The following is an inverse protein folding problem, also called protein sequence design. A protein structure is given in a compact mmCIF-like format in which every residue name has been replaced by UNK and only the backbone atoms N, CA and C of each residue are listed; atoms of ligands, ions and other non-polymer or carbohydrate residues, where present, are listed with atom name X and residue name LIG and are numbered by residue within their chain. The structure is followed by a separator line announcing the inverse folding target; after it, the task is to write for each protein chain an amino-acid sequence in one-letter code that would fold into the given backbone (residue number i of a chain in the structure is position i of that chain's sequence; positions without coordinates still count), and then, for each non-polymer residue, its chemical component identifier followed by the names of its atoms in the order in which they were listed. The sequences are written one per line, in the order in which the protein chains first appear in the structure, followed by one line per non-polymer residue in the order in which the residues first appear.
data_IF_747682709137
#
_entry.id   IF_747682709137
#
_cell.length_a   1.000
_cell.length_b   1.000
_cell.length_c   1.000
_cell.angle_alpha   90.00
_cell.angle_beta   90.00
_cell.angle_gamma   90.00
#
_symmetry.space_group_name_H-M   'P 1'
#
loop_
_entity.id
_entity.type
_entity.pdbx_description
1 polymer ?
#
# COMPACT_ATOMS: atom_id res chain seq x y z
N UNK A 1 -9.71 -17.78 -21.70
CA UNK A 1 -8.64 -17.76 -20.85
C UNK A 1 -9.06 -16.17 -20.30
N UNK A 2 -9.56 -15.75 -19.39
CA UNK A 2 -10.44 -14.65 -18.91
C UNK A 2 -9.30 -13.93 -18.35
N UNK A 3 -9.11 -12.64 -19.39
CA UNK A 3 -8.20 -11.44 -18.71
C UNK A 3 -8.95 -10.75 -17.35
N UNK A 4 -8.36 -11.03 -16.19
CA UNK A 4 -8.82 -10.31 -15.36
C UNK A 4 -8.08 -8.86 -15.32
N UNK A 5 -8.95 -8.30 -15.03
CA UNK A 5 -8.62 -6.72 -15.02
C UNK A 5 -7.73 -6.31 -14.47
N UNK A 6 -6.94 -5.18 -14.46
CA UNK A 6 -5.54 -4.76 -13.84
C UNK A 6 -5.79 -4.61 -12.08
N UNK A 7 -7.01 -3.67 -11.89
CA UNK A 7 -7.67 -3.93 -10.87
C UNK A 7 -7.65 -5.02 -9.93
N UNK A 8 -7.86 -6.11 -10.37
CA UNK A 8 -7.52 -7.51 -10.00
C UNK A 8 -6.29 -8.00 -9.53
N UNK A 9 -5.56 -7.22 -10.31
CA UNK A 9 -4.31 -8.00 -10.30
C UNK A 9 -3.22 -7.32 -9.02
N UNK A 10 -3.60 -6.00 -8.88
CA UNK A 10 -3.19 -5.25 -7.77
C UNK A 10 -3.64 -5.53 -6.23
N UNK A 11 -5.05 -6.06 -6.54
CA UNK A 11 -6.04 -6.38 -5.27
C UNK A 11 -5.29 -7.52 -5.16
N UNK A 12 -4.93 -8.38 -5.62
CA UNK A 12 -5.00 -9.75 -5.30
C UNK A 12 -2.96 -9.63 -5.08
N UNK A 13 -2.61 -8.71 -5.20
CA UNK A 13 -1.13 -8.40 -4.96
C UNK A 13 -1.22 -7.87 -3.60
N UNK A 14 -1.82 -6.98 -3.50
CA UNK A 14 -2.38 -6.88 -2.13
C UNK A 14 -2.99 -7.72 -0.55
N UNK A 15 -3.70 -8.72 -1.60
CA UNK A 15 -3.99 -9.69 -0.85
C UNK A 15 -3.01 -10.93 -0.58
N UNK A 16 -2.33 -10.88 -1.24
CA UNK A 16 -1.45 -12.24 -1.30
C UNK A 16 -0.41 -11.46 -0.04
N UNK A 17 0.66 -10.20 -0.50
CA UNK A 17 1.08 -9.55 0.42
C UNK A 17 0.79 -9.63 2.07
N UNK A 18 -0.61 -9.02 1.93
CA UNK A 18 -0.85 -9.70 3.73
C UNK A 18 -0.99 -10.66 3.85
N UNK A 19 -1.22 -11.60 3.18
CA UNK A 19 -1.23 -13.10 3.37
C UNK A 19 -0.10 -13.56 3.90
N UNK A 20 1.54 -12.97 2.99
CA UNK A 20 2.55 -13.20 3.47
C UNK A 20 2.58 -12.46 4.71
N UNK A 21 2.12 -11.22 5.27
CA UNK A 21 2.42 -10.69 6.20
C UNK A 21 1.65 -11.26 7.23
N UNK A 22 0.52 -11.59 7.01
CA UNK A 22 0.35 -12.50 7.96
C UNK A 22 0.27 -13.70 8.31
N UNK A 23 1.16 -14.60 7.19
CA UNK A 23 1.92 -15.72 7.87
C UNK A 23 2.70 -15.28 8.91
N UNK A 24 3.68 -14.44 8.44
CA UNK A 24 4.64 -13.66 9.29
C UNK A 24 4.03 -13.41 10.71
N UNK A 25 2.91 -12.43 10.49
CA UNK A 25 2.68 -11.95 12.00
C UNK A 25 2.10 -13.63 12.74
N UNK A 26 1.70 -14.38 12.24
CA UNK A 26 0.99 -15.33 12.90
C UNK A 26 2.32 -16.48 13.68
N UNK A 27 3.14 -16.07 13.27
CA UNK A 27 4.61 -17.15 13.96
C UNK A 27 4.52 -16.65 15.22
N UNK A 28 4.15 -15.45 15.62
CA UNK A 28 5.15 -14.36 16.92
C UNK A 28 4.31 -13.94 18.21
N UNK A 29 2.62 -14.19 17.69
CA UNK A 29 2.01 -13.56 18.84
C UNK A 29 0.97 -14.77 19.11
N UNK A 30 1.14 -14.44 20.37
CA UNK A 30 -0.35 -15.85 21.35
C UNK A 30 -0.66 -15.22 22.80
N UNK A 31 -1.72 -14.40 22.78
CA UNK A 31 -2.54 -15.28 23.79
C UNK A 31 -3.74 -14.55 24.28
N UNK A 32 -4.95 -15.04 24.24
CA UNK A 32 -6.24 -15.61 24.96
C UNK A 32 -7.44 -14.19 24.63
N UNK A 33 -8.67 -14.66 24.45
CA UNK A 33 -10.50 -14.41 24.70
C UNK A 33 -11.02 -15.67 25.32
N UNK A 34 -12.17 -15.67 26.14
CA UNK A 34 -12.91 -15.02 25.23
C UNK A 34 -14.84 -14.24 25.84
N UNK A 35 -15.36 -14.04 25.13
CA UNK A 35 -16.64 -13.94 24.66
C UNK A 35 -18.04 -15.14 25.32
N UNK A 36 -18.81 -14.93 25.66
CA UNK A 36 -20.47 -14.43 25.14
C UNK A 36 -21.58 -13.37 25.19
N UNK A 37 -21.94 -12.99 23.89
CA UNK A 37 -23.78 -12.74 23.48
C UNK A 37 -24.57 -13.73 23.98
N UNK A 38 -26.03 -13.05 23.64
CA UNK A 38 -26.99 -12.93 22.56
C UNK A 38 -28.13 -12.29 22.35
N UNK A 39 -28.12 -11.66 20.87
CA UNK A 39 -29.97 -11.28 20.04
C UNK A 39 -30.94 -10.52 20.97
N UNK A 40 -31.50 -10.22 19.63
CA UNK A 40 -31.78 -10.44 18.36
C UNK A 40 -33.45 -9.37 17.66
N UNK A 41 -33.32 -9.08 16.71
CA UNK A 41 -34.60 -8.87 15.17
C UNK A 41 -35.62 -7.68 15.09
N UNK A 42 -35.82 -7.49 13.90
CA UNK A 42 -37.42 -6.64 13.77
C UNK A 42 -37.23 -6.31 12.27
N UNK A 43 -38.03 -6.58 11.35
CA UNK A 43 -38.15 -6.25 10.05
C UNK A 43 -39.37 -4.97 9.80
N UNK A 44 -39.22 -4.36 7.95
CA UNK A 44 -40.05 -3.14 7.59
C UNK A 44 -41.15 -3.38 7.39
N UNK A 45 -42.14 -2.84 6.60
CA UNK A 45 -42.29 -2.30 5.46
C UNK A 45 -42.92 -1.17 4.77
N UNK A 46 -43.10 -0.44 3.78
CA UNK A 46 -43.22 0.94 2.93
C UNK A 46 -44.87 0.73 2.50
N UNK A 47 -45.11 2.03 2.12
CA UNK A 47 -45.39 1.90 0.24
C UNK A 47 -45.72 3.46 0.21
N UNK A 48 -45.02 3.48 -1.21
CA UNK A 48 -45.70 4.26 -2.59
C UNK A 48 -46.84 5.86 -1.69
N UNK A 49 -46.94 6.62 -2.95
CA UNK A 49 -46.67 7.24 -4.34
C UNK A 49 -47.04 8.42 -4.70
N UNK A 50 -46.36 9.56 -5.40
CA UNK A 50 -46.62 10.23 -6.87
C UNK A 50 -45.95 11.23 -7.47
N UNK A 51 -45.12 11.58 -8.25
CA UNK A 51 -45.33 11.89 -9.94
C UNK A 51 -45.12 13.26 -9.97
N UNK A 52 -44.28 13.71 -10.98
CA UNK A 52 -44.47 15.13 -11.74
C UNK A 52 -42.81 15.97 -11.65
N UNK A 53 -42.45 16.32 -12.40
CA UNK A 53 -42.48 16.63 -13.87
C UNK A 53 -40.81 16.88 -14.46
N UNK A 54 -41.21 16.70 -15.85
CA UNK A 54 -39.70 16.48 -16.83
C UNK A 54 -39.00 17.81 -16.99
N UNK A 55 -37.86 17.82 -17.47
CA UNK A 55 -36.87 19.00 -17.95
C UNK A 55 -35.95 18.27 -18.85
N UNK A 56 -36.07 18.11 -20.06
CA UNK A 56 -34.86 17.38 -21.04
C UNK A 56 -33.79 17.85 -20.52
N UNK A 57 -32.51 17.00 -20.23
CA UNK A 57 -31.30 16.83 -20.28
C UNK A 57 -30.59 16.12 -21.66
N UNK A 58 -29.85 17.26 -22.99
CA UNK A 58 -29.58 16.11 -23.82
C UNK A 58 -28.58 15.19 -23.23
N UNK A 59 -29.06 13.93 -23.70
CA UNK A 59 -28.75 12.27 -23.49
C UNK A 59 -27.39 12.65 -24.18
N UNK A 60 -26.03 12.71 -23.02
CA UNK A 60 -25.02 12.02 -23.38
C UNK A 60 -24.56 10.79 -24.62
N UNK A 61 -24.37 10.87 -25.21
CA UNK A 61 -23.98 9.85 -26.71
C UNK A 61 -23.08 8.72 -25.84
N UNK A 62 -23.44 7.51 -26.11
CA UNK A 62 -22.91 6.36 -25.71
C UNK A 62 -21.45 6.29 -26.29
N UNK A 63 -20.05 7.20 -25.71
CA UNK A 63 -18.48 6.97 -26.21
C UNK A 63 -18.39 5.71 -26.65
N UNK A 64 -18.06 5.78 -28.01
CA UNK A 64 -17.55 4.26 -28.44
C UNK A 64 -15.89 3.93 -27.81
N UNK A 65 -15.46 3.18 -27.76
CA UNK A 65 -14.26 2.93 -27.45
C UNK A 65 -12.90 3.29 -28.14
N UNK A 66 -13.58 3.80 -29.23
CA UNK A 66 -12.17 4.30 -30.21
C UNK A 66 -12.70 5.82 -30.29
N UNK A 67 -13.73 6.42 -29.02
CA UNK A 67 -13.74 7.76 -28.97
C UNK A 67 -12.58 8.29 -27.41
N UNK A 68 -12.86 7.03 -26.73
CA UNK A 68 -12.47 7.04 -25.73
C UNK A 68 -10.97 7.01 -25.87
N UNK A 69 -10.06 6.43 -26.65
CA UNK A 69 -8.75 6.16 -27.72
C UNK A 69 -8.30 7.69 -28.12
N UNK A 70 -9.37 7.90 -28.48
CA UNK A 70 -8.89 9.64 -29.12
C UNK A 70 -8.84 10.30 -27.94
N UNK A 71 -9.42 10.32 -27.19
CA UNK A 71 -9.79 11.23 -26.27
C UNK A 71 -8.16 11.28 -25.03
N UNK A 72 -8.09 10.09 -25.04
CA UNK A 72 -6.49 9.83 -24.13
C UNK A 72 -5.76 10.41 -25.22
N UNK A 73 -5.51 10.17 -26.38
CA UNK A 73 -4.32 10.52 -26.82
C UNK A 73 -4.33 12.00 -27.06
N UNK A 74 -5.92 12.89 -27.37
CA UNK A 74 -5.64 14.25 -27.48
C UNK A 74 -5.15 14.79 -26.15
N UNK A 75 -5.46 14.05 -24.86
CA UNK A 75 -4.82 14.54 -23.50
C UNK A 75 -3.54 14.32 -23.41
N UNK A 76 -2.60 13.10 -24.09
CA UNK A 76 -1.12 12.90 -24.17
C UNK A 76 -0.41 14.20 -25.18
N UNK A 77 -1.13 14.52 -25.64
CA UNK A 77 -0.70 15.60 -27.29
C UNK A 77 -0.82 16.77 -26.14
N UNK A 78 -1.87 16.90 -25.35
CA UNK A 78 -2.14 18.17 -24.84
C UNK A 78 -0.80 18.52 -23.67
N UNK A 79 -0.93 17.58 -22.84
CA UNK A 79 0.55 17.83 -21.78
C UNK A 79 1.81 17.50 -22.83
N UNK A 80 1.88 18.07 -23.82
CA UNK A 80 3.17 18.03 -24.69
C UNK A 80 3.73 16.66 -25.10
N UNK A 81 3.22 15.89 -24.90
CA UNK A 81 3.77 13.89 -25.02
C UNK A 81 3.87 14.09 -26.68
N UNK A 82 4.47 13.37 -27.33
CA UNK A 82 5.30 13.04 -28.67
C UNK A 82 4.66 11.51 -28.79
N UNK A 83 3.87 10.99 -29.51
CA UNK A 83 3.50 9.60 -30.21
C UNK A 83 5.38 9.16 -30.51
N UNK A 84 5.53 8.09 -29.88
CA UNK A 84 6.69 7.62 -31.16
C UNK A 84 6.21 5.93 -31.27
N UNK A 85 6.42 5.38 -31.68
CA UNK A 85 6.49 4.04 -32.26
C UNK A 85 7.95 3.00 -32.17
N UNK A 86 7.69 1.98 -31.82
CA UNK A 86 8.77 1.06 -31.40
C UNK A 86 8.74 -0.43 -31.99
N UNK A 87 9.72 -0.84 -32.73
CA UNK A 87 9.58 -2.32 -32.59
C UNK A 87 10.71 -2.96 -31.77
N UNK A 88 10.16 -4.14 -30.71
CA UNK A 88 10.92 -4.21 -30.09
C UNK A 88 10.61 -6.35 -30.27
N UNK A 89 11.44 -6.96 -29.83
CA UNK A 89 11.22 -7.92 -29.38
C UNK A 89 10.07 -8.24 -28.24
N UNK A 90 9.20 -9.11 -27.94
CA UNK A 90 8.26 -9.17 -27.15
C UNK A 90 8.71 -9.70 -25.49
N UNK A 91 9.86 -10.46 -25.44
CA UNK A 91 10.65 -10.34 -24.06
C UNK A 91 11.01 -9.22 -23.51
N UNK A 92 10.95 -7.93 -24.32
CA UNK A 92 11.37 -6.64 -23.73
C UNK A 92 10.31 -5.81 -23.39
N UNK A 93 8.50 -6.09 -23.82
CA UNK A 93 7.82 -5.31 -23.88
C UNK A 93 7.50 -4.46 -22.24
N UNK A 94 7.74 -5.45 -21.56
CA UNK A 94 7.72 -4.69 -20.02
C UNK A 94 8.56 -3.95 -19.31
N UNK A 95 10.21 -4.02 -20.22
CA UNK A 95 10.87 -3.11 -19.57
C UNK A 95 10.99 -1.76 -20.52
N UNK A 96 10.17 -1.75 -21.84
CA UNK A 96 9.92 -0.32 -22.51
C UNK A 96 8.75 0.05 -22.08
N UNK A 97 7.84 -0.47 -21.16
CA UNK A 97 6.72 0.44 -20.66
C UNK A 97 7.39 1.14 -18.89
N UNK A 98 8.18 0.72 -18.83
CA UNK A 98 8.73 1.19 -17.31
C UNK A 98 9.46 2.38 -17.77
N UNK A 99 10.00 2.05 -18.76
CA UNK A 99 10.95 3.44 -19.35
C UNK A 99 9.75 4.79 -20.00
N UNK A 100 8.41 4.10 -20.87
CA UNK A 100 7.82 5.28 -21.48
C UNK A 100 7.33 5.97 -20.59
N UNK A 101 6.53 5.08 -19.21
CA UNK A 101 6.23 5.74 -18.05
C UNK A 101 7.33 6.88 -17.01
N UNK A 102 8.15 6.58 -16.98
CA UNK A 102 9.70 7.59 -16.82
C UNK A 102 9.61 9.01 -17.74
N UNK A 103 9.56 8.12 -19.04
CA UNK A 103 9.75 9.54 -19.49
C UNK A 103 8.64 10.75 -20.04
N UNK A 104 7.25 10.13 -19.32
CA UNK A 104 6.05 10.90 -19.40
C UNK A 104 6.39 11.21 -17.92
N UNK A 105 7.49 11.80 -16.66
CA UNK A 105 7.09 12.43 -15.60
C UNK A 105 7.37 13.85 -16.02
N UNK A 106 6.89 15.15 -15.71
CA UNK A 106 7.00 16.85 -16.08
C UNK A 106 8.43 16.50 -15.30
N UNK A 107 9.75 17.18 -15.89
CA UNK A 107 10.80 16.76 -15.53
C UNK A 107 10.98 18.50 -15.05
N UNK A 108 12.48 18.37 -14.26
CA UNK A 108 13.14 19.09 -12.96
C UNK A 108 14.10 19.27 -12.68
N UNK A 109 15.08 19.26 -13.85
CA UNK A 109 16.33 19.26 -13.96
C UNK A 109 17.26 19.57 -15.35
N UNK A 110 17.99 19.05 -15.54
CA UNK A 110 19.54 19.19 -16.46
C UNK A 110 18.89 17.42 -17.42
N UNK A 111 19.23 17.20 -18.90
CA UNK A 111 18.88 16.15 -19.53
C UNK A 111 18.89 15.15 -19.08
N UNK A 112 18.23 14.29 -18.66
CA UNK A 112 18.03 12.74 -18.43
C UNK A 112 19.22 11.76 -19.14
N UNK A 113 20.10 11.67 -18.55
CA UNK A 113 21.13 10.69 -18.90
C UNK A 113 20.79 9.31 -18.99
N UNK A 114 20.59 8.84 -20.38
CA UNK A 114 20.01 7.35 -20.32
C UNK A 114 20.89 6.35 -19.15
N UNK A 115 22.43 6.96 -18.73
CA UNK A 115 23.34 6.25 -18.12
C UNK A 115 22.70 6.03 -16.55
N UNK A 116 22.50 7.07 -16.36
CA UNK A 116 21.99 6.91 -14.95
C UNK A 116 20.46 5.93 -14.50
N UNK A 117 19.40 5.93 -15.35
CA UNK A 117 18.54 4.80 -15.23
C UNK A 117 19.14 3.70 -15.61
N UNK A 118 20.10 3.68 -16.16
CA UNK A 118 20.70 1.48 -16.24
C UNK A 118 20.94 1.40 -15.14
N UNK A 119 21.13 2.09 -14.49
CA UNK A 119 21.31 1.63 -12.51
C UNK A 119 20.38 1.70 -12.01
N UNK A 120 19.21 1.95 -11.94
CA UNK A 120 18.02 2.15 -11.35
C UNK A 120 16.77 1.26 -11.55
N UNK A 121 16.89 0.00 -12.55
CA UNK A 121 16.17 -1.16 -12.94
C UNK A 121 16.77 -2.35 -11.80
N UNK A 122 17.16 -1.94 -10.37
CA UNK A 122 17.00 -2.74 -9.75
C UNK A 122 15.84 -3.16 -8.73
N UNK A 123 14.94 -4.06 -9.73
CA UNK A 123 13.44 -4.52 -9.08
C UNK A 123 14.02 -4.99 -7.51
N UNK A 124 13.67 -4.57 -6.68
CA UNK A 124 13.86 -4.92 -5.45
C UNK A 124 13.87 -6.40 -4.78
N UNK A 125 14.43 -7.19 -4.59
CA UNK A 125 14.10 -8.38 -3.94
C UNK A 125 14.21 -8.73 -2.57
N UNK A 126 13.46 -9.69 -1.85
CA UNK A 126 13.58 -9.44 -0.67
C UNK A 126 15.16 -9.47 0.06
N UNK A 127 15.89 -10.38 -0.56
CA UNK A 127 16.80 -11.07 -0.54
C UNK A 127 18.37 -9.77 -1.15
N UNK A 128 18.03 -8.76 -2.13
CA UNK A 128 18.81 -7.90 -2.73
C UNK A 128 18.82 -6.39 -1.70
N UNK A 129 17.18 -6.31 -1.29
CA UNK A 129 16.18 -5.23 -0.31
C UNK A 129 17.34 -5.39 1.20
N UNK A 130 17.31 -6.85 1.42
CA UNK A 130 18.18 -6.92 3.05
C UNK A 130 19.36 -6.39 2.60
N UNK A 131 20.01 -7.17 1.68
CA UNK A 131 21.57 -6.80 1.62
C UNK A 131 22.08 -5.03 1.52
N UNK A 132 21.01 -4.10 1.08
CA UNK A 132 21.41 -3.11 0.42
C UNK A 132 21.17 -2.05 2.38
N UNK A 133 19.83 -2.95 2.64
CA UNK A 133 19.27 -2.35 4.04
C UNK A 133 20.81 -2.34 5.02
N UNK A 134 21.24 -3.77 5.32
CA UNK A 134 22.40 -4.04 6.23
C UNK A 134 23.89 -3.02 5.68
N UNK A 135 24.00 -2.50 4.64
CA UNK A 135 24.96 -1.77 4.63
C UNK A 135 24.97 -0.36 4.52
N UNK A 136 23.32 0.21 5.49
CA UNK A 136 23.04 1.35 5.96
C UNK A 136 23.96 1.72 6.90
N UNK A 137 24.35 3.36 7.29
CA UNK A 137 24.98 3.83 8.27
C UNK A 137 24.00 3.42 9.45
N UNK A 138 23.13 3.79 9.25
CA UNK A 138 21.88 3.24 10.41
C UNK A 138 21.66 1.71 10.97
N UNK A 139 22.17 1.07 10.45
CA UNK A 139 22.06 -0.12 10.58
C UNK A 139 23.05 -0.48 11.29
N UNK A 140 24.37 -0.01 10.72
CA UNK A 140 25.80 -0.45 11.60
C UNK A 140 26.31 0.37 12.68
N UNK A 141 25.34 1.31 12.57
CA UNK A 141 25.42 2.16 13.91
C UNK A 141 24.42 1.53 14.93
N UNK A 142 23.75 0.41 14.73
CA UNK A 142 23.10 0.57 15.71
C UNK A 142 21.37 1.01 16.09
N UNK A 143 21.18 1.61 14.84
CA UNK A 143 19.57 2.44 14.89
C UNK A 143 18.93 1.98 14.73
N UNK A 144 19.11 0.68 13.47
CA UNK A 144 18.49 0.03 13.41
C UNK A 144 18.52 -1.21 13.50
N UNK A 145 18.07 -2.95 14.11
CA UNK A 145 18.34 -3.84 14.33
C UNK A 145 17.57 -4.26 13.05
N UNK A 146 18.20 -5.03 12.19
CA UNK A 146 17.63 -5.95 11.14
C UNK A 146 17.73 -7.84 11.26
N UNK A 147 16.36 -7.99 11.27
CA UNK A 147 16.19 -9.29 10.99
C UNK A 147 15.53 -10.07 9.38
N UNK A 148 16.05 -11.19 9.45
CA UNK A 148 15.61 -12.32 8.04
C UNK A 148 14.73 -12.94 9.02
N UNK A 149 13.37 -13.42 8.17
CA UNK A 149 12.63 -14.60 8.28
C UNK A 149 12.60 -15.49 7.10
N UNK A 150 13.97 -16.59 7.32
CA UNK A 150 13.83 -17.53 6.10
C UNK A 150 12.66 -18.27 5.55
N UNK A 151 12.34 -18.61 4.58
CA UNK A 151 11.40 -19.86 4.43
C UNK A 151 10.29 -19.19 3.48
N UNK A 152 8.84 -19.98 3.26
CA UNK A 152 7.80 -19.77 2.48
C UNK A 152 7.17 -18.53 2.75
N UNK A 153 7.33 -17.25 3.25
CA UNK A 153 6.68 -16.39 4.07
C UNK A 153 8.62 -15.49 4.45
N UNK A 154 9.10 -15.55 3.35
CA UNK A 154 10.29 -14.72 3.62
C UNK A 154 9.69 -12.76 3.46
N UNK A 155 10.57 -12.11 4.72
CA UNK A 155 10.44 -11.10 5.02
C UNK A 155 11.18 -10.53 6.18
N UNK A 156 11.47 -9.31 5.79
CA UNK A 156 12.08 -8.06 6.80
C UNK A 156 11.88 -7.52 7.83
N UNK A 157 12.41 -7.72 9.38
CA UNK A 157 12.00 -6.99 10.12
C UNK A 157 13.12 -6.24 10.37
N UNK A 158 12.81 -5.06 10.52
CA UNK A 158 13.39 -3.84 11.28
C UNK A 158 12.99 -3.68 12.87
N UNK A 159 13.77 -3.29 13.64
CA UNK A 159 13.99 -3.06 14.62
C UNK A 159 14.22 -1.42 15.16
N UNK A 160 13.20 -0.85 14.99
CA UNK A 160 14.05 0.79 15.11
C UNK A 160 14.05 1.96 16.58
N UNK A 161 14.92 1.31 17.46
CA UNK A 161 15.68 1.39 18.33
C UNK A 161 14.94 3.02 18.76
N UNK A 162 15.17 3.98 18.04
CA UNK A 162 14.92 5.56 17.99
C UNK A 162 13.30 5.43 18.31
N UNK A 163 12.77 4.51 18.06
CA UNK A 163 10.96 4.35 18.26
C UNK A 163 10.57 3.68 19.21
N UNK A 164 11.61 3.32 20.15
CA UNK A 164 11.41 2.79 21.61
C UNK A 164 10.92 0.85 21.13
N UNK A 165 12.17 0.59 20.17
CA UNK A 165 11.98 -0.72 19.44
C UNK A 165 10.81 -1.12 18.84
N UNK A 166 10.31 -0.38 17.84
CA UNK A 166 9.11 -0.39 17.10
C UNK A 166 9.70 -1.76 16.58
N UNK A 167 8.52 -2.46 15.55
CA UNK A 167 9.26 -3.24 14.71
C UNK A 167 8.44 -3.08 13.67
N UNK A 168 9.23 -3.08 12.63
CA UNK A 168 8.42 -2.73 11.00
C UNK A 168 8.84 -4.44 10.42
N UNK A 169 7.89 -4.22 9.58
CA UNK A 169 7.80 -5.67 8.76
C UNK A 169 7.70 -5.18 7.26
N UNK A 170 8.48 -5.82 6.38
CA UNK A 170 8.76 -5.39 5.12
C UNK A 170 8.14 -6.88 4.49
N UNK A 171 8.19 -6.99 3.46
CA UNK A 171 7.43 -8.15 2.51
C UNK A 171 7.81 -7.54 0.89
N UNK A 172 8.06 -7.97 0.21
CA UNK A 172 8.43 -7.94 -1.47
C UNK A 172 8.09 -8.61 -2.16
N UNK A 173 6.94 -8.56 -2.69
CA UNK A 173 5.85 -9.48 -4.03
C UNK A 173 5.99 -8.93 -5.07
N UNK A 174 6.21 -9.32 -6.60
CA UNK A 174 6.51 -9.02 -7.60
C UNK A 174 7.18 -7.71 -7.64
N UNK A 175 6.25 -6.43 -8.57
CA UNK A 175 6.62 -5.01 -8.16
C UNK A 175 6.02 -4.25 -6.96
N UNK A 176 5.72 -4.48 -6.30
CA UNK A 176 5.72 -4.13 -4.87
C UNK A 176 6.05 -4.42 -3.84
N UNK A 177 6.90 -3.23 -2.70
CA UNK A 177 7.19 -3.57 -1.66
C UNK A 177 6.26 -2.73 -0.28
N UNK A 178 5.77 -3.95 0.88
CA UNK A 178 4.87 -3.38 1.65
C UNK A 178 6.07 -3.31 2.75
N UNK A 179 5.39 -2.14 3.70
CA UNK A 179 6.34 -2.30 5.16
C UNK A 179 4.99 -1.75 5.67
N UNK A 180 4.97 -2.60 6.94
CA UNK A 180 3.60 -2.65 8.11
C UNK A 180 4.20 -2.46 9.31
N UNK A 181 3.70 -1.97 10.47
CA UNK A 181 3.65 -1.63 11.62
C UNK A 181 2.64 -1.95 12.51
N UNK A 182 2.58 -2.83 13.84
CA UNK A 182 1.22 -2.78 14.58
C UNK A 182 1.18 -1.58 15.55
N UNK A 183 -0.52 -1.01 15.53
CA UNK A 183 -0.46 -0.16 16.11
C UNK A 183 -0.65 -0.75 17.28
N UNK A 184 -1.56 -1.63 17.47
CA UNK A 184 -2.64 -1.77 18.41
C UNK A 184 -3.74 -2.85 18.32
N UNK A 185 -3.76 -4.06 19.51
CA UNK A 185 -4.99 -4.96 19.27
C UNK A 185 -6.40 -4.04 19.36
N UNK A 186 -7.06 -4.97 18.25
CA UNK A 186 -8.87 -4.42 18.46
C UNK A 186 -9.33 -4.44 19.60
N UNK A 187 -9.04 -5.70 20.51
CA UNK A 187 -9.47 -5.50 21.76
C UNK A 187 -9.19 -4.53 23.20
N UNK A 188 -8.36 -3.56 22.43
CA UNK A 188 -7.60 -3.26 23.16
C UNK A 188 -8.24 -1.41 23.44
N UNK A 189 -9.08 -1.53 22.58
CA UNK A 189 -10.24 -0.40 21.89
C UNK A 189 -11.17 -0.23 22.80
N UNK A 190 -11.27 0.74 23.71
CA UNK A 190 -12.47 1.35 24.32
C UNK A 190 -13.93 1.32 23.20
N UNK A 191 -14.08 1.76 22.41
CA UNK A 191 -15.21 1.65 21.58
C UNK A 191 -14.79 1.34 19.91
N UNK A 192 -14.92 0.31 19.09
CA UNK A 192 -14.08 0.01 18.45
C UNK A 192 -14.69 0.92 16.78
N UNK A 193 -16.66 0.89 17.09
CA UNK A 193 -16.99 1.63 16.51
C UNK A 193 -16.60 3.05 15.95
N UNK A 194 -16.52 4.27 16.97
CA UNK A 194 -16.19 4.99 17.43
C UNK A 194 -14.81 5.40 16.72
N UNK A 195 -13.90 4.51 17.21
CA UNK A 195 -12.32 4.47 16.79
C UNK A 195 -12.39 4.29 15.12
N UNK A 196 -13.06 3.79 14.50
CA UNK A 196 -13.22 3.75 13.27
C UNK A 196 -13.58 4.81 12.14
N UNK A 197 -14.69 5.45 13.01
CA UNK A 197 -15.08 6.68 11.93
C UNK A 197 -13.88 7.73 12.59
N UNK A 198 -13.40 7.84 13.45
CA UNK A 198 -12.32 8.61 13.46
C UNK A 198 -10.63 8.51 13.25
N UNK A 199 -10.18 7.20 12.84
CA UNK A 199 -9.48 6.73 12.10
C UNK A 199 -9.72 6.68 10.62
N UNK A 200 -10.97 6.69 10.31
CA UNK A 200 -11.60 7.01 8.53
C UNK A 200 -11.28 8.33 8.21
N UNK A 201 -11.56 9.12 9.32
CA UNK A 201 -11.39 10.69 9.02
C UNK A 201 -10.00 11.03 9.45
N UNK A 202 -8.86 10.66 9.91
CA UNK A 202 -7.71 10.98 9.74
C UNK A 202 -6.67 11.00 9.14
N UNK A 203 -6.92 10.33 7.86
CA UNK A 203 -5.88 10.31 6.86
C UNK A 203 -4.69 11.34 6.53
N UNK A 204 -5.58 12.40 6.68
CA UNK A 204 -4.23 13.58 6.33
C UNK A 204 -3.63 13.93 7.50
N UNK A 205 -3.54 13.15 8.59
CA UNK A 205 -2.40 13.27 9.63
C UNK A 205 -1.44 12.11 9.39
N UNK A 206 -1.43 10.92 8.90
CA UNK A 206 -0.62 10.03 8.52
C UNK A 206 -0.36 10.06 6.70
N UNK A 207 0.67 10.93 6.12
CA UNK A 207 1.27 11.44 5.13
C UNK A 207 1.93 9.79 4.57
N UNK A 208 1.55 8.85 3.24
CA UNK A 208 2.15 8.06 2.75
C UNK A 208 2.01 6.46 3.89
N UNK A 209 1.26 7.13 4.77
CA UNK A 209 0.64 5.65 5.23
C UNK A 209 -0.88 5.81 5.90
N UNK A 210 -1.36 4.08 5.20
CA UNK A 210 -2.57 3.85 5.26
C UNK A 210 -2.74 3.11 6.78
N UNK A 211 -4.15 2.86 7.43
CA UNK A 211 -4.33 2.29 8.56
C UNK A 211 -5.65 1.18 8.13
N UNK A 212 -4.91 -0.07 8.61
CA UNK A 212 -5.56 -0.75 8.43
C UNK A 212 -6.31 -1.87 9.79
N UNK A 213 -6.95 -2.66 9.61
CA UNK A 213 -7.19 -3.83 10.27
C UNK A 213 -6.91 -5.16 10.00
N UNK A 214 -5.46 -5.69 10.22
CA UNK A 214 -5.23 -7.11 10.02
C UNK A 214 -5.67 -8.27 10.81
N UNK A 215 -5.70 -9.90 10.43
CA UNK A 215 -6.06 -10.53 11.59
C UNK A 215 -4.56 -11.27 11.45
N UNK A 216 -4.09 -11.68 12.44
CA UNK A 216 -2.95 -12.68 12.94
C UNK A 216 -3.56 -14.04 12.71
N UNK A 217 -2.51 -14.59 12.30
CA UNK A 217 -3.10 -16.29 12.60
C UNK A 217 -3.85 -17.00 13.69
N UNK A 218 -3.50 -16.36 14.86
CA UNK A 218 -4.02 -17.14 16.16
C UNK A 218 -5.48 -16.43 16.17
N UNK A 219 -5.77 -15.35 15.01
CA UNK A 219 -7.59 -15.13 15.05
C UNK A 219 -7.49 -13.54 15.73
N UNK A 220 -6.12 -13.18 16.59
CA UNK A 220 -6.27 -11.79 17.21
C UNK A 220 -6.21 -10.64 16.12
N UNK A 221 -7.28 -9.46 16.21
CA UNK A 221 -7.15 -8.35 15.18
C UNK A 221 -6.47 -7.50 15.87
N UNK A 222 -5.62 -6.94 15.05
CA UNK A 222 -4.55 -5.38 15.38
C UNK A 222 -5.24 -4.41 13.98
N UNK A 223 -4.84 -3.19 14.76
CA UNK A 223 -4.73 -1.87 13.82
C UNK A 223 -3.13 -2.10 12.93
N UNK A 224 -3.36 -1.66 12.25
CA UNK A 224 -1.66 -1.65 11.77
C UNK A 224 -1.92 -0.25 10.89
N UNK A 225 -0.56 0.01 11.00
CA UNK A 225 0.12 1.17 9.78
C UNK A 225 0.65 0.83 8.87
N UNK A 226 0.42 0.91 7.86
CA UNK A 226 1.51 0.10 5.95
C UNK A 226 1.31 1.40 5.16
N UNK A 227 2.87 1.05 4.58
CA UNK A 227 2.59 2.00 3.23
C UNK A 227 3.20 0.70 2.24
N UNK A 228 2.86 1.21 0.83
CA UNK A 228 2.76 0.30 -0.08
C UNK A 228 3.89 1.30 -1.06
N UNK A 229 5.30 0.83 -1.79
CA UNK A 229 6.02 1.40 -2.77
C UNK A 229 6.38 0.26 -3.58
N UNK A 230 6.24 0.97 -5.17
CA UNK A 230 7.22 -0.07 -6.05
C UNK A 230 8.73 -0.42 -5.31
N UNK A 231 8.86 -1.74 -6.12
CA UNK A 231 10.04 -2.16 -6.11
C UNK A 231 10.87 -1.88 -6.37
N UNK A 232 10.61 -1.06 -7.69
CA UNK A 232 11.60 0.21 -8.29
C UNK A 232 11.88 0.98 -7.79
N UNK A 233 11.62 1.42 -6.85
CA UNK A 233 11.90 2.92 -6.39
C UNK A 233 13.60 2.52 -5.90
N UNK A 234 14.00 3.55 -5.65
CA UNK A 234 15.36 3.96 -4.98
C UNK A 234 15.37 3.30 -3.40
N UNK A 235 16.45 2.79 -2.95
CA UNK A 235 17.06 2.98 -1.52
C UNK A 235 16.56 3.79 -1.04
N UNK A 236 16.92 5.12 -1.51
CA UNK A 236 16.85 5.91 -0.64
C UNK A 236 15.03 6.53 -0.49
N UNK A 237 14.61 6.38 -1.23
CA UNK A 237 13.12 6.46 -1.21
C UNK A 237 12.74 5.58 -0.06
N UNK A 238 13.06 3.93 -0.26
CA UNK A 238 12.42 2.89 0.41
C UNK A 238 12.61 3.18 1.54
N UNK A 239 13.83 3.66 2.16
CA UNK A 239 14.83 4.48 3.66
C UNK A 239 13.74 5.78 4.08
N UNK A 240 13.76 6.48 3.22
CA UNK A 240 12.22 7.51 3.55
C UNK A 240 10.61 7.38 4.20
N UNK A 241 10.39 6.01 3.36
CA UNK A 241 8.91 5.63 3.75
C UNK A 241 8.61 4.96 4.91
N UNK A 242 10.14 4.18 5.22
CA UNK A 242 10.28 3.47 6.00
C UNK A 242 9.90 4.07 7.80
N UNK A 243 11.06 4.83 8.02
CA UNK A 243 11.05 6.38 8.75
C UNK A 243 9.98 7.11 8.97
N UNK A 244 9.14 7.35 7.70
CA UNK A 244 7.83 8.03 7.75
C UNK A 244 6.85 7.23 8.38
N UNK A 245 6.92 6.11 8.05
CA UNK A 245 6.14 5.16 8.57
C UNK A 245 6.09 4.88 10.00
N UNK A 246 7.72 4.80 10.67
CA UNK A 246 7.80 4.60 11.90
C UNK A 246 7.40 6.11 12.46
N UNK A 247 7.57 7.09 12.10
CA UNK A 247 7.07 8.50 12.57
C UNK A 247 5.87 8.76 12.83
N UNK A 248 4.77 8.12 12.06
CA UNK A 248 3.52 8.01 12.00
C UNK A 248 2.80 7.16 12.77
N UNK A 249 3.56 6.15 12.92
CA UNK A 249 3.17 4.98 14.10
C UNK A 249 3.55 5.89 15.80
N UNK A 250 4.24 6.25 15.79
CA UNK A 250 4.17 6.70 17.31
C UNK A 250 3.39 8.30 17.03
N UNK A 251 3.42 9.12 16.31
CA UNK A 251 2.30 9.95 16.11
C UNK A 251 0.72 9.31 16.25
N UNK A 252 0.50 7.78 15.93
CA UNK A 252 -1.01 7.66 15.25
C UNK A 252 -1.14 7.32 16.95
N UNK A 253 -0.54 6.65 17.31
CA UNK A 253 -0.41 5.91 19.32
C UNK A 253 -0.64 7.25 19.96
N UNK A 254 0.15 8.43 19.88
CA UNK A 254 -0.63 9.59 20.81
C UNK A 254 -1.71 10.09 20.07
N UNK A 255 -2.22 10.29 18.91
CA UNK A 255 -3.28 11.06 18.55
C UNK A 255 -4.29 10.10 19.11
N UNK A 256 -4.38 8.60 19.17
CA UNK A 256 -5.30 7.95 19.25
C UNK A 256 -5.61 7.36 21.21
N UNK A 257 -4.58 7.91 21.49
CA UNK A 257 -4.39 7.18 23.13
C UNK A 257 -5.40 7.57 24.06
N UNK A 258 -6.71 8.04 23.87
CA UNK A 258 -8.33 8.81 24.43
C UNK A 258 -8.76 7.20 23.84
N UNK A 259 -8.69 6.09 22.65
CA UNK A 259 -9.45 5.33 22.72
C UNK A 259 -9.06 4.07 23.09
N UNK A 260 -7.67 3.51 23.74
CA UNK A 260 -6.80 2.66 24.16
C UNK A 260 -7.33 2.43 25.25
N UNK A 261 -7.88 1.16 25.74
CA UNK A 261 -7.90 0.60 27.36
C UNK A 261 -6.17 -0.15 27.32
N UNK A 262 -5.48 0.13 28.76
CA UNK A 262 -4.50 -0.22 29.12
C UNK A 262 -4.44 -1.34 30.17
#
# INVERSE_FOLDING_TARGET
MSDTPWLEREFLVFIKISHVMRIYLQKHLIRCSPDPRPAARGEAPMPRKTQGDNAAVPAKASKSSTDYMREMRLRLKEAGLVKREFWIRPENVDALRGIEKALRQPFLGDRIKLEDFMTENTHWTISSLQKALCELELVTNGKIELDVTEGDASGIRLTMAEYGDLPIYIAVEGEQILADATLIEVNKIKNVQAFNDVVLRSRDLFPLSSVGIEKLGDGQEVYCLFGALSAASSLTVVVQEILTLADNVIRAADAFEDHFIY
#
